data_IF_075540437868
#
_entry.id   IF_075540437868
#
_cell.length_a   1.000
_cell.length_b   1.000
_cell.length_c   1.000
_cell.angle_alpha   90.00
_cell.angle_beta   90.00
_cell.angle_gamma   90.00
#
_symmetry.space_group_name_H-M   'P 1'
#
loop_
_entity.id
_entity.type
_entity.pdbx_description
1 polymer ?
#
# COMPACT_ATOMS: atom_id res chain seq x y z
N UNK A 1 -79.14 -6.20 63.32
CA UNK A 1 -78.78 -4.94 63.11
C UNK A 1 -77.17 -4.93 62.93
N UNK A 2 -76.56 -5.05 61.90
CA UNK A 2 -75.02 -5.15 61.90
C UNK A 2 -74.49 -5.08 60.78
N UNK A 3 -73.91 -3.82 60.47
CA UNK A 3 -73.04 -3.39 59.07
C UNK A 3 -72.06 -4.22 58.91
N UNK A 4 -71.83 -5.08 57.73
CA UNK A 4 -70.00 -5.53 57.81
C UNK A 4 -69.69 -4.19 56.59
N UNK A 5 -68.36 -3.82 57.02
CA UNK A 5 -67.08 -2.80 56.28
C UNK A 5 -66.44 -3.99 55.56
N UNK A 6 -66.43 -4.04 54.34
CA UNK A 6 -65.72 -4.39 53.34
C UNK A 6 -64.07 -3.61 53.18
N UNK A 7 -63.40 -4.15 53.63
CA UNK A 7 -61.88 -3.27 53.29
C UNK A 7 -61.77 -4.21 51.96
N UNK A 8 -61.01 -3.39 51.10
CA UNK A 8 -60.32 -3.61 49.56
C UNK A 8 -58.94 -3.46 49.91
N UNK A 9 -57.81 -4.14 50.02
CA UNK A 9 -56.58 -4.35 49.81
C UNK A 9 -56.78 -4.00 48.11
N UNK A 10 -55.90 -2.65 48.60
CA UNK A 10 -55.21 -2.70 46.52
C UNK A 10 -53.62 -3.53 46.84
N UNK A 11 -53.87 -4.22 46.41
CA UNK A 11 -52.09 -5.26 46.12
C UNK A 11 -51.32 -4.28 44.61
N UNK A 12 -50.16 -3.66 45.71
CA UNK A 12 -49.69 -2.52 44.83
C UNK A 12 -48.19 -3.86 44.05
N UNK A 13 -49.03 -3.86 43.02
CA UNK A 13 -47.70 -4.51 42.02
C UNK A 13 -46.70 -3.56 41.36
N UNK A 14 -45.44 -4.10 42.29
CA UNK A 14 -43.91 -3.48 42.51
C UNK A 14 -43.96 -4.75 40.94
N UNK A 15 -43.18 -3.68 39.69
CA UNK A 15 -42.69 -4.18 38.81
C UNK A 15 -41.04 -4.60 38.93
N UNK A 16 -40.64 -5.32 38.31
CA UNK A 16 -38.87 -5.98 38.46
C UNK A 16 -38.10 -4.42 37.72
N UNK A 17 -37.26 -3.67 38.57
CA UNK A 17 -37.13 -3.25 38.11
C UNK A 17 -35.53 -4.23 37.01
N UNK A 18 -35.78 -3.69 35.53
CA UNK A 18 -34.63 -4.59 34.72
C UNK A 18 -32.58 -3.69 35.25
N UNK A 19 -32.78 -4.49 35.73
CA UNK A 19 -30.96 -5.24 36.00
C UNK A 19 -30.39 -4.79 34.94
N UNK A 20 -29.89 -3.61 34.06
CA UNK A 20 -29.20 -3.69 33.08
C UNK A 20 -27.92 -3.91 33.71
N UNK A 21 -27.26 -5.13 33.40
CA UNK A 21 -26.12 -5.87 33.68
C UNK A 21 -25.05 -4.76 32.60
N UNK A 22 -24.19 -4.14 33.14
CA UNK A 22 -23.22 -3.54 32.31
C UNK A 22 -22.20 -4.67 32.20
N UNK A 23 -22.35 -5.36 30.79
CA UNK A 23 -21.45 -6.17 30.29
C UNK A 23 -19.60 -5.25 30.34
N UNK A 24 -18.53 -5.61 31.41
CA UNK A 24 -17.61 -4.88 31.17
C UNK A 24 -16.64 -5.49 29.95
N UNK A 25 -17.12 -4.56 29.12
CA UNK A 25 -15.85 -5.74 27.76
C UNK A 25 -14.50 -5.42 28.20
N UNK A 26 -13.76 -6.02 28.92
CA UNK A 26 -12.66 -5.83 28.89
C UNK A 26 -11.56 -6.36 27.96
N UNK A 27 -11.04 -5.77 26.98
CA UNK A 27 -10.22 -5.60 26.19
C UNK A 27 -9.02 -6.61 26.54
N UNK A 28 -8.92 -7.83 25.95
CA UNK A 28 -7.85 -8.50 26.29
C UNK A 28 -6.64 -8.28 25.72
N UNK A 29 -5.56 -8.29 26.68
CA UNK A 29 -4.14 -7.74 26.21
C UNK A 29 -3.31 -8.72 26.52
N UNK A 30 -2.68 -8.90 25.48
CA UNK A 30 -1.26 -10.33 25.63
C UNK A 30 -0.22 -9.22 25.73
N UNK A 31 0.78 -9.40 26.28
CA UNK A 31 2.69 -8.86 26.40
C UNK A 31 3.09 -9.65 25.43
N UNK A 32 2.94 -9.11 24.47
CA UNK A 32 4.52 -9.72 23.52
C UNK A 32 5.44 -9.36 24.14
N UNK A 33 6.58 -10.55 23.87
CA UNK A 33 8.22 -10.35 24.48
C UNK A 33 8.97 -10.37 23.25
N UNK A 34 9.75 -9.55 23.52
CA UNK A 34 10.89 -8.85 21.96
C UNK A 34 11.27 -10.29 21.55
N UNK A 35 11.77 -11.29 22.10
CA UNK A 35 11.33 -12.32 21.36
C UNK A 35 10.58 -12.74 20.34
N UNK A 36 9.68 -12.31 20.42
CA UNK A 36 8.54 -12.76 19.83
C UNK A 36 8.38 -11.85 18.65
N UNK A 37 8.59 -10.65 18.78
CA UNK A 37 8.64 -9.58 17.95
C UNK A 37 9.33 -10.02 16.72
N UNK A 38 10.99 -10.05 17.22
CA UNK A 38 12.43 -10.46 16.35
C UNK A 38 12.35 -11.66 15.61
N UNK A 39 11.70 -12.73 16.17
CA UNK A 39 11.04 -14.03 15.20
C UNK A 39 10.12 -13.69 14.15
N UNK A 40 8.96 -12.68 14.59
CA UNK A 40 8.36 -12.54 13.12
C UNK A 40 9.20 -11.82 11.90
N UNK A 41 10.37 -10.66 12.37
CA UNK A 41 11.16 -10.03 11.21
C UNK A 41 11.61 -10.88 10.48
N UNK A 42 12.26 -12.23 10.61
CA UNK A 42 13.21 -12.92 9.96
C UNK A 42 13.04 -13.55 8.94
N UNK A 43 11.76 -13.58 8.35
CA UNK A 43 11.61 -13.54 7.30
C UNK A 43 11.72 -12.32 5.84
N UNK A 44 12.94 -12.76 5.81
CA UNK A 44 13.56 -12.50 4.81
C UNK A 44 12.86 -12.60 3.25
N UNK A 45 11.63 -12.10 2.78
CA UNK A 45 10.78 -12.16 1.63
C UNK A 45 12.12 -11.97 0.52
N UNK A 46 12.78 -12.67 -0.28
CA UNK A 46 13.48 -12.78 -1.30
C UNK A 46 12.67 -12.45 -2.50
N UNK A 47 13.36 -10.99 -3.13
CA UNK A 47 13.09 -10.10 -4.13
C UNK A 47 12.83 -11.07 -5.30
N UNK A 48 11.97 -11.21 -6.31
CA UNK A 48 12.11 -11.54 -7.44
C UNK A 48 13.06 -11.05 -8.23
N UNK A 49 13.29 -12.55 -9.46
CA UNK A 49 14.46 -11.66 -10.31
C UNK A 49 13.40 -11.18 -11.48
N UNK A 50 13.15 -10.11 -11.68
CA UNK A 50 12.34 -9.18 -12.70
C UNK A 50 12.24 -9.71 -13.64
N UNK A 51 14.37 -9.46 -14.27
CA UNK A 51 14.54 -9.41 -15.15
C UNK A 51 14.47 -10.92 -15.96
N UNK A 52 14.33 -12.05 -15.13
CA UNK A 52 14.26 -13.48 -15.65
C UNK A 52 12.66 -13.79 -15.59
N UNK A 53 11.90 -13.31 -15.27
CA UNK A 53 10.36 -13.41 -15.51
C UNK A 53 9.27 -12.95 -15.77
N UNK A 54 9.90 -11.55 -16.23
CA UNK A 54 9.14 -10.62 -16.91
C UNK A 54 9.30 -9.70 -17.96
N UNK A 55 8.43 -8.85 -18.33
CA UNK A 55 9.12 -8.25 -19.87
C UNK A 55 8.80 -6.64 -18.75
N UNK A 56 9.44 -5.48 -19.31
CA UNK A 56 9.55 -4.54 -18.60
C UNK A 56 8.62 -3.60 -19.62
N UNK A 57 7.59 -3.04 -19.65
CA UNK A 57 6.84 -1.54 -20.79
C UNK A 57 7.12 -0.46 -20.14
N UNK A 58 7.31 0.80 -20.88
CA UNK A 58 8.13 1.95 -20.24
C UNK A 58 7.06 2.87 -21.84
N UNK A 59 7.07 3.83 -21.32
CA UNK A 59 6.42 5.20 -22.30
C UNK A 59 7.45 5.58 -23.09
N UNK A 60 8.37 6.35 -22.31
CA UNK A 60 9.61 6.76 -22.57
C UNK A 60 10.91 5.99 -21.54
N UNK A 61 12.21 6.04 -22.12
CA UNK A 61 13.43 5.68 -21.53
C UNK A 61 14.79 6.76 -21.81
N UNK A 62 15.25 7.27 -21.06
CA UNK A 62 16.84 7.94 -21.33
C UNK A 62 17.78 6.80 -21.31
N UNK A 63 18.49 6.73 -22.32
CA UNK A 63 19.33 5.49 -22.49
C UNK A 63 20.95 5.19 -21.05
N UNK A 64 20.75 6.33 -20.70
CA UNK A 64 21.35 6.23 -19.58
C UNK A 64 21.23 6.14 -18.31
N UNK A 65 19.41 6.10 -17.96
CA UNK A 65 18.63 5.63 -16.75
C UNK A 65 17.91 4.54 -17.29
N UNK A 66 17.83 3.40 -17.97
CA UNK A 66 17.53 2.23 -18.38
C UNK A 66 16.35 1.81 -17.27
N UNK A 67 15.47 0.58 -17.46
CA UNK A 67 14.44 0.82 -16.14
C UNK A 67 14.95 -0.87 -15.45
N UNK A 68 16.13 -1.36 -16.40
CA UNK A 68 16.57 -2.16 -15.85
C UNK A 68 17.33 -1.89 -14.44
N UNK A 69 18.10 -0.71 -14.59
CA UNK A 69 18.56 -0.41 -13.78
C UNK A 69 17.88 -0.03 -11.64
N UNK A 70 16.43 0.36 -12.27
CA UNK A 70 15.20 0.28 -11.05
C UNK A 70 14.79 -1.17 -10.80
N UNK A 71 14.83 -1.86 -11.73
CA UNK A 71 14.36 -3.54 -11.40
C UNK A 71 15.28 -4.20 -11.27
N UNK A 72 16.66 -4.12 -11.00
CA UNK A 72 17.70 -5.31 -11.00
C UNK A 72 18.17 -4.59 -9.78
N UNK A 73 18.92 -5.40 -9.10
CA UNK A 73 19.51 -5.15 -7.79
C UNK A 73 20.99 -5.20 -8.07
N UNK A 74 21.31 -5.75 -9.74
CA UNK A 74 22.99 -6.01 -9.83
C UNK A 74 23.04 -4.60 -10.88
N UNK A 75 23.95 -4.20 -10.45
CA UNK A 75 24.62 -3.17 -11.42
C UNK A 75 24.66 -1.65 -10.89
N UNK A 76 24.86 -0.33 -11.54
CA UNK A 76 24.61 0.74 -11.02
C UNK A 76 23.69 0.85 -10.64
N UNK A 77 23.12 1.73 -9.66
CA UNK A 77 21.99 1.64 -9.29
C UNK A 77 21.69 3.43 -9.40
N UNK A 78 21.85 3.53 -10.82
CA UNK A 78 21.40 4.98 -11.52
C UNK A 78 19.78 5.16 -11.33
N UNK A 79 18.49 3.94 -11.15
CA UNK A 79 17.92 3.85 -11.32
C UNK A 79 17.34 4.07 -12.96
N UNK A 80 16.32 4.44 -12.92
CA UNK A 80 15.40 4.75 -14.22
C UNK A 80 14.54 6.23 -14.16
N UNK A 81 14.91 6.76 -15.59
CA UNK A 81 14.15 8.04 -15.65
C UNK A 81 13.86 7.99 -17.24
N UNK A 82 12.83 9.03 -17.82
CA UNK A 82 12.04 9.02 -18.68
C UNK A 82 13.11 10.20 -19.50
N UNK A 83 12.86 9.93 -20.83
CA UNK A 83 13.44 10.50 -22.16
C UNK A 83 12.31 11.80 -22.54
N UNK A 84 11.02 12.05 -21.67
CA UNK A 84 9.99 12.46 -22.18
C UNK A 84 9.51 13.42 -20.95
N UNK A 85 8.72 15.03 -20.71
CA UNK A 85 8.00 15.36 -19.59
C UNK A 85 6.82 14.79 -19.28
N UNK A 86 6.04 14.74 -18.45
CA UNK A 86 4.67 14.50 -18.19
C UNK A 86 4.51 13.26 -17.56
N UNK A 87 3.33 12.97 -17.77
CA UNK A 87 3.45 11.28 -17.23
C UNK A 87 3.28 10.14 -17.92
N UNK A 88 4.12 10.10 -17.27
CA UNK A 88 4.51 8.02 -17.60
C UNK A 88 4.47 6.56 -17.10
N UNK A 89 4.11 5.78 -17.63
CA UNK A 89 3.84 4.74 -17.55
C UNK A 89 5.20 3.11 -17.89
N UNK A 90 4.77 2.60 -17.02
CA UNK A 90 5.68 1.91 -16.61
C UNK A 90 5.06 0.79 -16.41
N UNK A 91 5.01 -0.64 -17.02
CA UNK A 91 4.28 -2.17 -16.55
C UNK A 91 5.37 -3.23 -16.82
N UNK A 92 5.69 -4.13 -15.58
CA UNK A 92 6.15 -5.46 -16.05
C UNK A 92 4.79 -6.42 -15.97
N UNK A 93 5.53 -6.84 -16.77
CA UNK A 93 4.08 -8.23 -17.32
C UNK A 93 5.25 -9.32 -17.59
N UNK A 94 4.38 -10.15 -16.17
CA UNK A 94 5.04 -11.42 -16.27
C UNK A 94 4.84 -12.55 -16.97
N UNK A 95 5.72 -13.25 -16.90
CA UNK A 95 5.87 -14.27 -18.19
C UNK A 95 4.59 -15.57 -17.85
N UNK A 96 4.34 -15.78 -16.80
CA UNK A 96 3.21 -16.61 -16.20
C UNK A 96 2.62 -15.85 -14.55
N UNK A 97 1.66 -15.79 -14.66
CA UNK A 97 0.58 -15.25 -13.04
C UNK A 97 1.40 -15.72 -12.20
N UNK A 98 1.76 -14.82 -11.49
CA UNK A 98 2.93 -14.25 -10.42
C UNK A 98 2.07 -13.96 -9.12
N UNK A 99 2.31 -14.92 -7.75
CA UNK A 99 1.73 -13.94 -6.52
C UNK A 99 2.30 -13.27 -6.05
N UNK A 100 2.40 -12.44 -5.37
CA UNK A 100 3.02 -10.93 -5.30
C UNK A 100 2.63 -10.60 -3.34
N UNK A 101 3.38 -10.52 -2.55
CA UNK A 101 3.29 -10.22 -1.19
C UNK A 101 3.63 -8.86 -0.76
N UNK A 102 4.55 -8.55 -1.44
CA UNK A 102 5.36 -7.15 -0.69
C UNK A 102 5.52 -6.37 -2.42
N UNK A 103 5.48 -5.18 -2.44
CA UNK A 103 5.61 -4.23 -3.40
C UNK A 103 6.57 -3.41 -2.57
N UNK A 104 7.79 -2.72 -3.45
CA UNK A 104 8.54 -1.38 -2.91
C UNK A 104 9.23 -0.48 -4.20
N UNK A 105 8.61 0.44 -3.92
CA UNK A 105 9.26 1.65 -4.83
C UNK A 105 10.23 2.64 -4.00
N UNK A 106 11.06 2.92 -4.46
CA UNK A 106 12.01 4.22 -4.10
C UNK A 106 12.11 5.33 -5.17
N UNK A 107 11.72 6.10 -4.44
CA UNK A 107 12.31 7.77 -5.67
C UNK A 107 12.89 8.76 -4.80
N UNK A 108 13.84 8.90 -5.70
CA UNK A 108 14.78 10.54 -5.55
C UNK A 108 14.39 11.41 -6.20
N UNK A 109 14.66 12.61 -6.08
CA UNK A 109 15.05 13.77 -6.36
C UNK A 109 15.72 14.88 -5.73
N UNK A 110 17.04 15.31 -5.65
CA UNK A 110 17.74 16.16 -4.88
C UNK A 110 17.88 17.41 -5.37
N UNK A 111 17.39 17.99 -6.50
CA UNK A 111 16.97 19.07 -7.68
C UNK A 111 16.33 19.80 -7.67
N UNK A 112 15.02 19.13 -7.69
CA UNK A 112 13.43 20.30 -8.08
C UNK A 112 12.88 19.98 -6.73
N UNK A 113 12.48 21.11 -6.31
CA UNK A 113 11.22 21.24 -5.44
C UNK A 113 9.40 20.85 -6.75
N UNK A 114 9.23 19.43 -6.26
CA UNK A 114 8.21 19.29 -7.34
C UNK A 114 6.87 18.55 -6.40
N UNK A 115 5.59 18.26 -6.67
CA UNK A 115 5.19 17.15 -6.09
C UNK A 115 4.55 16.22 -6.84
N UNK A 116 5.00 15.62 -6.72
CA UNK A 116 5.03 13.79 -7.98
C UNK A 116 3.89 13.41 -7.22
N UNK A 117 2.93 12.43 -8.28
CA UNK A 117 1.39 11.55 -7.97
C UNK A 117 2.18 10.52 -8.60
N UNK A 118 2.07 9.24 -8.04
CA UNK A 118 2.36 7.84 -8.59
C UNK A 118 0.59 7.28 -8.34
N UNK A 119 0.62 6.24 -8.97
CA UNK A 119 -0.72 5.17 -9.11
C UNK A 119 -0.16 3.85 -9.67
N UNK A 120 -0.44 3.08 -8.30
CA UNK A 120 0.17 1.83 -8.77
C UNK A 120 -0.83 0.47 -8.80
N UNK A 121 -1.11 0.32 -9.95
CA UNK A 121 -2.42 -1.31 -10.16
C UNK A 121 -1.65 -2.21 -10.72
N UNK A 122 -2.41 -3.40 -10.61
CA UNK A 122 -2.29 -4.59 -11.02
C UNK A 122 -3.57 -5.01 -11.93
N UNK A 123 -2.92 -6.51 -12.36
CA UNK A 123 -4.36 -7.03 -12.84
C UNK A 123 -4.01 -8.38 -13.43
N UNK A 124 -4.93 -9.02 -14.12
CA UNK A 124 -4.88 -10.15 -14.23
C UNK A 124 -5.25 -10.51 -16.03
N UNK A 125 -4.83 -11.58 -16.80
CA UNK A 125 -4.92 -11.40 -17.79
C UNK A 125 -6.36 -11.30 -18.10
N UNK A 126 -6.63 -10.53 -19.38
CA UNK A 126 -8.20 -10.20 -19.87
C UNK A 126 -8.73 -9.21 -18.94
N UNK A 127 -8.34 -9.03 -17.81
CA UNK A 127 -9.02 -8.21 -16.56
C UNK A 127 -8.91 -6.83 -16.39
N UNK A 128 -9.36 -5.89 -16.24
CA UNK A 128 -8.72 -4.42 -16.34
C UNK A 128 -8.12 -4.40 -15.03
N UNK A 129 -7.29 -3.33 -14.95
CA UNK A 129 -6.21 -3.17 -13.86
C UNK A 129 -6.72 -2.56 -13.04
N UNK A 130 -7.19 -3.13 -11.20
CA UNK A 130 -7.32 -2.38 -10.22
C UNK A 130 -6.12 -1.93 -9.41
N UNK A 131 -6.80 -0.66 -9.16
CA UNK A 131 -6.09 0.02 -8.11
C UNK A 131 -5.28 -0.94 -6.65
N UNK A 132 -3.77 -0.75 -6.84
CA UNK A 132 -3.59 -0.73 -5.00
C UNK A 132 -3.00 0.18 -4.76
N UNK A 133 -2.71 1.52 -4.78
CA UNK A 133 -2.46 2.83 -4.31
C UNK A 133 -2.33 4.19 -5.12
N UNK A 134 -2.95 5.15 -4.59
CA UNK A 134 -2.47 6.46 -5.58
C UNK A 134 -2.11 7.38 -3.99
N UNK A 135 -0.60 8.06 -4.65
CA UNK A 135 -0.54 8.41 -3.55
C UNK A 135 0.61 9.55 -4.35
N UNK A 136 0.69 10.77 -3.67
CA UNK A 136 1.25 12.21 -3.75
C UNK A 136 2.13 12.53 -2.75
N UNK A 137 3.50 13.02 -3.22
CA UNK A 137 4.70 12.99 -2.71
C UNK A 137 5.33 14.90 -2.84
N UNK A 138 5.85 15.31 -1.81
CA UNK A 138 6.82 16.63 -2.39
C UNK A 138 8.02 16.60 -2.05
N UNK A 139 8.92 16.41 -3.09
CA UNK A 139 10.12 16.39 -2.82
C UNK A 139 10.94 18.29 -2.97
N UNK A 140 11.78 18.16 -1.95
CA UNK A 140 12.42 19.56 -1.65
C UNK A 140 13.59 19.00 -1.73
N UNK A 141 14.80 20.03 -2.24
CA UNK A 141 16.48 20.26 -2.27
C UNK A 141 16.73 20.44 -0.94
N UNK A 142 15.95 21.03 -0.14
CA UNK A 142 16.43 21.14 1.40
C UNK A 142 15.76 20.30 2.12
N UNK A 143 14.81 19.22 1.80
CA UNK A 143 13.90 18.80 3.16
C UNK A 143 14.03 17.16 2.54
N UNK A 144 12.94 16.33 2.19
CA UNK A 144 12.50 15.31 1.79
C UNK A 144 12.95 15.10 0.50
N UNK A 145 14.13 14.78 0.14
CA UNK A 145 14.87 14.18 -1.32
C UNK A 145 14.40 12.87 -1.74
N UNK A 146 13.95 12.19 -1.01
CA UNK A 146 13.26 10.39 -1.05
C UNK A 146 12.62 10.38 -0.28
N UNK A 147 11.96 9.42 -0.93
CA UNK A 147 10.72 8.43 -0.93
C UNK A 147 10.86 7.18 -0.76
N UNK A 148 9.91 6.64 -0.15
CA UNK A 148 10.70 4.65 -0.41
C UNK A 148 8.68 4.54 0.54
N UNK A 149 8.22 3.70 -0.43
CA UNK A 149 6.68 3.27 -0.50
C UNK A 149 7.23 1.36 -0.25
N UNK A 150 6.30 1.17 0.83
CA UNK A 150 6.57 -0.47 1.23
C UNK A 150 5.18 -1.22 1.20
N UNK A 151 4.72 -1.81 0.64
CA UNK A 151 3.36 -2.31 0.51
C UNK A 151 3.12 -3.78 0.94
N UNK A 152 2.72 -4.63 2.19
CA UNK A 152 2.32 -5.59 2.10
C UNK A 152 0.76 -5.88 1.36
N UNK A 153 0.91 -6.36 0.43
CA UNK A 153 -0.20 -6.87 -0.68
C UNK A 153 -0.91 -8.52 -0.56
N UNK A 154 -1.55 -9.29 -0.71
CA UNK A 154 -1.90 -10.77 -1.05
C UNK A 154 -2.67 -10.60 -2.38
N UNK A 155 -1.62 -10.52 -3.22
CA UNK A 155 -2.31 -10.60 -5.07
C UNK A 155 -2.53 -12.20 -5.82
N UNK A 156 -3.00 -12.78 -5.62
CA UNK A 156 -2.76 -14.22 -6.47
C UNK A 156 -2.76 -13.61 -7.79
N UNK A 157 -2.59 -14.72 -8.69
CA UNK A 157 -2.63 -14.42 -10.50
C UNK A 157 -2.03 -13.35 -11.09
N UNK A 158 -1.17 -12.37 -10.85
CA UNK A 158 -0.87 -11.48 -11.04
C UNK A 158 0.48 -11.36 -12.42
N UNK A 159 -0.70 -11.00 -13.37
CA UNK A 159 -0.19 -11.06 -14.51
C UNK A 159 0.66 -9.87 -15.71
N UNK A 160 0.46 -8.61 -14.64
CA UNK A 160 0.82 -6.88 -14.71
C UNK A 160 0.76 -6.42 -13.75
N UNK A 161 1.63 -5.71 -13.26
CA UNK A 161 1.86 -4.24 -12.38
C UNK A 161 2.12 -3.34 -13.41
N UNK A 162 1.47 -2.00 -13.11
CA UNK A 162 1.46 -0.99 -13.76
C UNK A 162 1.84 -0.06 -12.65
N UNK A 163 2.60 0.88 -12.78
CA UNK A 163 3.02 2.73 -12.32
C UNK A 163 3.04 3.13 -13.22
N UNK A 164 1.96 4.01 -12.73
CA UNK A 164 2.04 5.78 -13.36
C UNK A 164 2.15 7.05 -12.71
N UNK A 165 3.43 7.28 -13.13
CA UNK A 165 4.37 8.56 -12.77
C UNK A 165 3.98 9.99 -13.58
N UNK A 166 2.91 10.64 -12.55
CA UNK A 166 2.71 11.97 -13.08
C UNK A 166 4.01 12.96 -11.97
N UNK A 167 5.37 13.14 -12.82
CA UNK A 167 6.64 13.44 -11.94
C UNK A 167 6.46 15.26 -10.96
N UNK A 168 5.17 15.80 -12.00
CA UNK A 168 4.97 17.25 -11.08
C UNK A 168 3.21 17.37 -11.46
N UNK A 169 2.55 17.69 -10.31
CA UNK A 169 1.59 17.95 -10.63
C UNK A 169 1.42 19.47 -11.66
N UNK A 170 2.08 20.33 -11.91
CA UNK A 170 1.88 21.28 -12.93
C UNK A 170 2.19 20.39 -14.48
N UNK A 171 1.47 20.43 -15.37
CA UNK A 171 1.03 20.21 -16.67
C UNK A 171 2.72 20.45 -17.14
N UNK A 172 3.09 19.51 -17.86
CA UNK A 172 4.40 19.20 -18.73
C UNK A 172 5.57 19.51 -18.04
N UNK A 173 5.43 19.48 -16.85
CA UNK A 173 6.80 19.91 -15.94
C UNK A 173 7.21 18.64 -15.34
N UNK A 174 8.56 18.45 -15.14
CA UNK A 174 9.50 17.13 -14.24
C UNK A 174 9.32 16.52 -15.55
N UNK A 175 10.44 15.66 -15.07
CA UNK A 175 11.02 14.14 -15.80
C UNK A 175 10.77 13.40 -14.69
N UNK A 176 10.31 11.81 -15.29
CA UNK A 176 9.93 11.09 -13.94
C UNK A 176 11.06 10.24 -13.85
N UNK A 177 11.42 9.85 -12.54
CA UNK A 177 12.22 8.97 -12.06
C UNK A 177 12.10 8.00 -11.14
N UNK A 178 12.15 6.73 -11.03
CA UNK A 178 12.61 5.56 -10.45
C UNK A 178 13.60 5.02 -9.55
N UNK A 179 13.76 5.29 -8.64
CA UNK A 179 15.49 4.61 -7.94
C UNK A 179 15.52 3.21 -7.91
N UNK A 180 14.00 2.52 -7.21
CA UNK A 180 13.76 1.37 -7.52
C UNK A 180 12.50 0.74 -7.19
N UNK A 181 11.92 -0.43 -7.96
CA UNK A 181 10.92 -1.02 -7.59
C UNK A 181 11.25 -3.28 -7.49
N UNK A 182 10.94 -3.40 -6.75
CA UNK A 182 11.16 -4.77 -6.23
C UNK A 182 9.61 -5.53 -5.56
N UNK A 183 10.04 -6.32 -5.75
CA UNK A 183 8.25 -7.56 -5.58
C UNK A 183 8.52 -8.50 -5.16
N UNK A 184 8.09 -8.96 -4.07
CA UNK A 184 8.19 -10.34 -3.47
C UNK A 184 7.07 -11.23 -3.03
#
# INVERSE_FOLDING_TARGET
MVRGGLSVCYDEFLTPREQLQTENVHMRKIRISRQSVESSSNFQEKWLDLEAISVAEVTSEDPNFPIESALTEKGQRSGWRAAETGEQVIRVVFDRPTPLHRIRLEFSDTETERTQEFLLRWGRMGEPPREIVRQQWTFSPHGSTSEVEDYRVQLDDVSIVELRLKPDLRPEHGVASLAAWRMA
#
